data_IF_939689518831
#
_entry.id   IF_939689518831
#
_cell.length_a   1.000
_cell.length_b   1.000
_cell.length_c   1.000
_cell.angle_alpha   90.00
_cell.angle_beta   90.00
_cell.angle_gamma   90.00
#
_symmetry.space_group_name_H-M   'P 1'
#
loop_
_entity.id
_entity.type
_entity.pdbx_description
1 polymer ?
#
# COMPACT_ATOMS: atom_id res chain seq x y z
N UNK A 1 23.68 -0.58 -26.77
CA UNK A 1 23.32 0.77 -26.63
C UNK A 1 21.78 0.72 -25.18
N UNK A 2 21.76 2.01 -24.87
CA UNK A 2 20.87 2.24 -23.78
C UNK A 2 19.80 1.98 -24.07
N UNK A 3 19.79 0.68 -23.76
CA UNK A 3 18.07 0.39 -24.21
C UNK A 3 17.83 -0.28 -23.04
N UNK A 4 18.72 -0.70 -22.19
CA UNK A 4 18.73 -2.03 -21.19
C UNK A 4 17.16 -1.40 -19.99
N UNK A 5 18.01 0.01 -19.36
CA UNK A 5 17.25 0.42 -18.13
C UNK A 5 16.04 1.01 -18.71
N UNK A 6 15.73 1.45 -19.76
CA UNK A 6 14.21 1.99 -20.45
C UNK A 6 13.55 0.77 -20.86
N UNK A 7 14.27 -0.97 -21.38
CA UNK A 7 13.54 -1.72 -21.53
C UNK A 7 13.09 -2.61 -20.46
N UNK A 8 13.52 -2.10 -19.20
CA UNK A 8 13.56 -2.97 -17.78
C UNK A 8 12.44 -2.73 -17.54
N UNK A 9 12.32 -1.12 -17.22
CA UNK A 9 11.23 -0.16 -16.93
C UNK A 9 10.12 -0.41 -17.75
N UNK A 10 10.01 -0.50 -18.57
CA UNK A 10 8.78 -1.15 -19.53
C UNK A 10 8.22 -2.45 -19.80
N UNK A 11 8.95 -3.21 -19.41
CA UNK A 11 8.98 -4.99 -18.82
C UNK A 11 7.95 -4.75 -17.48
N UNK A 12 8.24 -3.99 -16.34
CA UNK A 12 7.79 -4.15 -15.15
C UNK A 12 6.29 -3.20 -15.11
N UNK A 13 6.38 -2.37 -16.23
CA UNK A 13 5.10 -1.29 -16.26
C UNK A 13 4.14 -2.00 -17.10
N UNK A 14 4.15 -2.99 -18.09
CA UNK A 14 3.55 -4.34 -18.72
C UNK A 14 2.93 -4.99 -17.75
N UNK A 15 3.93 -5.40 -17.03
CA UNK A 15 3.85 -6.53 -15.70
C UNK A 15 2.89 -6.24 -14.89
N UNK A 16 2.93 -4.72 -14.43
CA UNK A 16 2.12 -4.18 -13.35
C UNK A 16 0.63 -3.57 -13.88
N UNK A 17 0.41 -3.49 -15.10
CA UNK A 17 -0.64 -3.49 -16.00
C UNK A 17 -1.34 -4.39 -15.83
N UNK A 18 -0.70 -5.31 -16.49
CA UNK A 18 -1.39 -6.97 -16.66
C UNK A 18 -1.59 -7.55 -15.28
N UNK A 19 -1.42 -7.55 -14.18
CA UNK A 19 -1.24 -7.51 -12.76
C UNK A 19 -2.26 -6.49 -12.08
N UNK A 20 -2.65 -5.32 -12.64
CA UNK A 20 -3.67 -4.90 -11.94
C UNK A 20 -3.49 -3.71 -11.37
N UNK A 21 -1.67 -3.63 -11.11
CA UNK A 21 -1.01 -2.43 -9.85
C UNK A 21 -1.16 -0.77 -10.86
N UNK A 22 -1.51 -0.21 -9.88
CA UNK A 22 -1.60 1.06 -10.28
C UNK A 22 -0.17 1.46 -10.58
N UNK A 23 1.10 1.29 -10.37
CA UNK A 23 1.85 1.29 -10.44
C UNK A 23 2.97 0.33 -10.43
N UNK A 24 4.34 0.44 -11.14
CA UNK A 24 5.63 -0.71 -11.06
C UNK A 24 6.34 -1.02 -9.49
N UNK A 25 6.05 0.26 -8.46
CA UNK A 25 6.60 0.33 -7.55
C UNK A 25 6.02 -0.84 -6.59
N UNK A 26 4.75 -1.21 -6.96
CA UNK A 26 4.25 -2.52 -6.22
C UNK A 26 5.13 -3.99 -5.77
N UNK A 27 6.06 -3.87 -7.30
CA UNK A 27 6.80 -4.97 -7.48
C UNK A 27 8.30 -5.09 -6.49
N UNK A 28 8.05 -3.85 -6.06
CA UNK A 28 9.48 -3.87 -5.34
C UNK A 28 8.99 -3.84 -3.92
N UNK A 29 7.42 -3.66 -3.04
CA UNK A 29 7.34 -3.82 -2.20
C UNK A 29 7.34 -5.52 -2.04
N UNK A 30 6.27 -5.95 -3.34
CA UNK A 30 6.43 -7.45 -2.91
C UNK A 30 7.74 -7.93 -3.01
N UNK A 31 9.00 -7.76 -3.75
CA UNK A 31 10.27 -8.15 -3.38
C UNK A 31 10.93 -8.46 -2.32
N UNK A 32 10.93 -6.99 -1.48
CA UNK A 32 10.93 -6.96 -0.12
C UNK A 32 10.17 -7.57 0.86
N UNK A 33 9.15 -7.93 0.44
CA UNK A 33 8.31 -8.68 1.55
C UNK A 33 8.75 -10.29 1.38
N UNK A 34 8.49 -10.18 -0.16
CA UNK A 34 9.67 -12.23 -0.31
C UNK A 34 10.79 -12.63 0.63
N UNK A 35 11.67 -11.13 0.23
CA UNK A 35 12.93 -11.67 0.94
C UNK A 35 12.84 -11.08 2.24
N UNK A 36 12.13 -10.43 3.06
CA UNK A 36 12.46 -10.17 4.26
C UNK A 36 11.19 -10.26 5.13
N UNK A 37 10.27 -11.01 4.49
CA UNK A 37 8.62 -11.57 5.28
C UNK A 37 8.25 -10.20 6.12
N UNK A 38 7.92 -9.23 5.71
CA UNK A 38 7.57 -7.57 6.21
C UNK A 38 6.20 -8.07 6.64
N UNK A 39 5.18 -8.78 6.01
CA UNK A 39 3.91 -8.77 6.42
C UNK A 39 3.64 -9.97 7.76
N UNK A 40 3.98 -10.33 7.60
CA UNK A 40 3.61 -11.69 8.79
C UNK A 40 3.33 -10.95 10.33
N UNK A 41 1.86 -11.16 10.52
CA UNK A 41 1.72 -11.03 12.32
C UNK A 41 1.89 -9.40 12.15
N UNK A 42 1.65 -8.96 11.02
CA UNK A 42 1.42 -7.39 10.79
C UNK A 42 -0.06 -6.80 10.76
N UNK A 43 -0.73 -5.83 11.40
CA UNK A 43 -2.23 -5.74 11.20
C UNK A 43 -2.37 -4.19 10.80
N UNK A 44 -1.25 -3.37 11.28
CA UNK A 44 -1.40 -2.02 11.56
C UNK A 44 -0.44 -1.34 10.65
N UNK A 45 -0.87 -0.81 9.55
CA UNK A 45 0.53 -0.14 9.09
C UNK A 45 0.29 1.27 7.95
N UNK A 46 1.02 1.88 7.88
CA UNK A 46 0.63 3.32 7.47
C UNK A 46 1.45 3.37 5.97
N UNK A 47 0.74 3.85 4.91
CA UNK A 47 1.76 4.39 3.76
C UNK A 47 1.80 5.59 3.19
N UNK A 48 2.94 6.20 3.52
CA UNK A 48 3.22 7.40 3.63
C UNK A 48 3.36 8.16 1.87
N UNK A 49 2.71 9.06 1.50
CA UNK A 49 3.17 9.81 0.20
C UNK A 49 2.20 8.57 -1.00
N UNK A 50 1.31 8.13 -0.34
CA UNK A 50 0.74 6.60 -0.80
C UNK A 50 0.47 6.95 -2.33
N UNK A 51 0.13 8.32 -2.98
CA UNK A 51 -0.57 7.84 -4.28
C UNK A 51 0.50 7.67 -5.30
N UNK A 52 -0.03 7.08 -6.20
CA UNK A 52 -1.43 6.51 -6.65
C UNK A 52 -1.97 5.75 -5.90
N UNK A 53 -0.98 4.60 -4.96
CA UNK A 53 -1.66 3.70 -4.35
C UNK A 53 -1.15 2.34 -4.38
N UNK A 54 -0.08 1.75 -5.18
CA UNK A 54 0.10 0.78 -5.49
C UNK A 54 0.99 0.24 -4.61
N UNK A 55 1.57 0.47 -3.73
CA UNK A 55 2.15 0.23 -2.20
C UNK A 55 0.72 0.08 -1.06
N UNK A 56 -0.13 0.69 -1.37
CA UNK A 56 -1.59 0.20 -0.53
C UNK A 56 -2.19 -0.80 -0.83
N UNK A 57 -2.25 -1.10 -2.29
CA UNK A 57 -2.96 -2.37 -3.28
C UNK A 57 -2.14 -3.60 -2.21
N UNK A 58 -0.91 -3.72 -2.33
CA UNK A 58 -0.09 -4.69 -1.90
C UNK A 58 -0.33 -5.02 -0.59
N UNK A 59 -0.62 -3.67 0.63
CA UNK A 59 -1.02 -4.13 1.79
C UNK A 59 -2.75 -4.58 1.77
N UNK A 60 -3.20 -4.31 0.90
CA UNK A 60 -4.52 -4.76 0.59
C UNK A 60 -5.07 -6.43 0.36
N UNK A 61 -4.30 -6.52 -0.37
CA UNK A 61 -4.36 -7.76 -0.52
C UNK A 61 -3.76 -8.73 0.15
N UNK A 62 -2.54 -8.52 0.38
CA UNK A 62 -1.24 -9.37 1.19
C UNK A 62 -2.06 -9.56 3.03
N UNK A 63 -2.88 -8.07 3.71
CA UNK A 63 -2.90 -8.10 5.25
C UNK A 63 -4.06 -8.61 4.88
N UNK A 64 -5.45 -8.16 3.92
CA UNK A 64 -7.01 -8.16 3.92
C UNK A 64 -7.31 -9.63 3.22
N UNK A 65 -7.25 -9.32 2.02
CA UNK A 65 -7.72 -10.26 0.72
C UNK A 65 -7.18 -12.06 1.04
N UNK A 66 -6.23 -11.93 0.81
CA UNK A 66 -5.32 -13.55 0.94
C UNK A 66 -5.55 -13.88 2.21
N UNK A 67 -5.23 -13.24 3.46
CA UNK A 67 -5.71 -13.61 4.79
C UNK A 67 -7.31 -14.03 5.06
N UNK A 68 -8.41 -13.16 4.14
CA UNK A 68 -9.39 -14.14 4.39
C UNK A 68 -9.51 -14.87 3.72
N UNK A 69 -8.97 -15.29 2.42
CA UNK A 69 -9.27 -16.55 1.44
C UNK A 69 -8.60 -17.71 2.58
N UNK A 70 -7.38 -17.69 3.52
CA UNK A 70 -7.34 -18.72 4.15
C UNK A 70 -8.14 -18.56 5.22
N UNK A 71 -9.11 -17.89 5.33
CA UNK A 71 -10.08 -17.77 7.00
C UNK A 71 -9.39 -17.22 7.86
N UNK A 72 -8.21 -16.12 8.05
CA UNK A 72 -8.41 -15.68 8.73
C UNK A 72 -9.18 -14.56 9.69
N UNK A 73 -9.16 -14.08 10.83
CA UNK A 73 -9.64 -12.90 11.07
C UNK A 73 -9.07 -11.57 11.06
N UNK A 74 -9.72 -10.85 10.15
CA UNK A 74 -9.07 -9.59 9.44
C UNK A 74 -9.55 -8.40 10.04
N UNK A 75 -10.66 -8.65 11.12
CA UNK A 75 -11.27 -7.34 11.62
C UNK A 75 -10.63 -6.15 12.61
N UNK A 76 -9.19 -6.76 12.81
CA UNK A 76 -8.03 -6.16 13.51
C UNK A 76 -7.27 -5.13 12.41
N UNK A 77 -7.22 -5.61 11.08
CA UNK A 77 -6.18 -5.10 10.28
C UNK A 77 -6.69 -3.60 10.08
N UNK A 78 -5.69 -2.42 9.90
CA UNK A 78 -5.96 -1.13 9.81
C UNK A 78 -4.68 -0.86 8.59
N UNK A 79 -5.18 -0.48 7.96
CA UNK A 79 -3.83 0.41 6.39
C UNK A 79 -4.27 1.37 6.58
N UNK A 80 -3.68 2.93 6.63
CA UNK A 80 -4.20 4.03 6.54
C UNK A 80 -3.03 4.56 5.27
N UNK A 81 -3.60 4.90 4.50
CA UNK A 81 -2.57 5.65 3.03
C UNK A 81 -2.83 7.46 3.39
N UNK A 82 -1.65 7.97 3.59
CA UNK A 82 -1.62 9.19 3.00
C UNK A 82 -1.05 10.16 2.32
N UNK A 83 -1.74 10.93 1.91
CA UNK A 83 -0.89 11.64 0.60
C UNK A 83 -1.39 12.89 0.18
N UNK A 84 -1.03 14.42 0.03
CA UNK A 84 -1.90 15.59 -0.89
C UNK A 84 -2.56 15.45 -1.69
N UNK A 85 -2.50 14.11 -2.28
CA UNK A 85 -3.21 13.59 -4.02
C UNK A 85 -4.14 12.89 -3.21
N UNK A 86 -5.62 12.85 -3.84
CA UNK A 86 -6.36 12.11 -3.36
C UNK A 86 -6.02 11.16 -4.43
N UNK A 87 -6.75 9.96 -4.22
CA UNK A 87 -6.00 8.13 -4.68
C UNK A 87 -7.15 7.34 -4.94
N UNK A 88 -7.75 6.78 -6.12
CA UNK A 88 -9.07 5.70 -6.21
C UNK A 88 -9.06 4.63 -5.18
N UNK A 89 -10.12 4.45 -4.14
CA UNK A 89 -10.57 3.66 -3.33
C UNK A 89 -9.96 2.53 -3.21
N UNK A 90 -9.56 2.06 -2.17
CA UNK A 90 -9.24 0.79 -2.31
C UNK A 90 -9.63 -0.31 -0.46
N UNK A 91 -10.09 -1.86 -1.14
CA UNK A 91 -10.65 -2.23 -0.34
C UNK A 91 -10.19 -2.17 1.40
N UNK A 92 -10.57 -1.69 2.17
CA UNK A 92 -9.96 -2.13 3.68
C UNK A 92 -9.10 -0.63 3.60
N UNK A 93 -8.70 0.00 2.88
CA UNK A 93 -7.29 1.16 2.88
C UNK A 93 -8.24 2.32 3.48
N UNK A 94 -7.83 2.92 4.72
CA UNK A 94 -8.69 4.14 5.09
C UNK A 94 -7.76 5.71 4.46
N UNK A 95 -7.97 6.39 3.84
CA UNK A 95 -7.39 6.92 3.40
C UNK A 95 -7.56 8.92 3.87
N UNK A 96 -6.05 9.42 4.00
CA UNK A 96 -6.61 10.27 4.78
C UNK A 96 -5.56 11.60 3.59
N UNK A 97 -6.62 12.61 3.13
CA UNK A 97 -5.79 13.27 2.29
C UNK A 97 -5.06 14.15 2.79
N UNK A 98 -4.15 14.87 3.16
CA UNK A 98 -3.34 16.62 3.40
C UNK A 98 -2.28 16.31 3.72
N UNK A 99 -1.52 17.15 4.25
CA UNK A 99 0.03 17.08 4.46
C UNK A 99 -0.04 16.60 6.17
N UNK A 100 0.78 16.03 6.32
CA UNK A 100 1.27 15.18 7.72
C UNK A 100 1.84 16.01 8.68
N UNK A 101 2.27 17.18 8.12
CA UNK A 101 2.78 17.55 8.96
C UNK A 101 2.40 19.10 10.10
N UNK A 102 0.83 19.25 9.25
CA UNK A 102 -0.16 19.72 10.12
C UNK A 102 -0.53 19.09 10.97
N UNK A 103 -0.91 20.53 12.25
CA UNK A 103 -0.93 19.91 13.44
C UNK A 103 -2.64 18.99 13.69
N UNK A 104 -3.85 19.14 12.62
CA UNK A 104 -4.32 18.67 12.77
C UNK A 104 -4.99 17.56 12.00
N UNK A 105 -3.55 17.60 11.25
CA UNK A 105 -3.45 15.78 10.70
C UNK A 105 -3.32 14.84 11.03
N UNK A 106 -1.89 15.44 12.09
CA UNK A 106 -1.60 14.55 13.02
C UNK A 106 -2.55 14.25 14.14
N UNK A 107 -3.56 14.60 14.48
CA UNK A 107 -3.97 14.42 15.49
C UNK A 107 -5.24 13.73 14.92
N UNK A 108 -5.98 13.92 13.89
CA UNK A 108 -6.75 12.79 12.78
C UNK A 108 -6.06 11.38 12.66
N UNK A 109 -4.77 11.58 12.28
CA UNK A 109 -3.89 10.01 12.04
C UNK A 109 -3.65 9.50 13.31
N UNK A 110 -3.73 9.92 14.36
CA UNK A 110 -3.32 9.50 15.68
C UNK A 110 -4.77 8.62 16.29
N UNK A 111 -5.52 9.68 15.86
CA UNK A 111 -6.60 8.85 16.45
C UNK A 111 -7.38 7.43 15.64
N UNK A 112 -7.31 7.45 13.93
CA UNK A 112 -7.18 6.15 13.88
C UNK A 112 -6.28 4.78 14.47
N UNK A 113 -5.26 5.84 15.16
CA UNK A 113 -4.63 4.48 15.79
C UNK A 113 -4.44 4.16 16.73
N UNK A 114 -5.01 4.85 17.82
CA UNK A 114 -5.59 5.11 19.29
C UNK A 114 -6.79 4.66 19.57
N UNK A 115 -7.69 4.51 18.72
CA UNK A 115 -9.16 3.89 18.36
C UNK A 115 -8.59 2.77 18.53
N UNK A 116 -7.61 1.73 18.04
CA UNK A 116 -7.74 0.90 17.55
C UNK A 116 -7.36 -0.11 18.71
#
# INVERSE_FOLDING_TARGET
MGRSSKDKRDVYYRLAKEGGWRARSAFKLLQINEEFDLFTGVKRVVDLCAAPGSWSQVLSRKLMEERKELSEDVSDVKIVAVDLQAMAPLPGVIQLQGDITKVTYKAAFLSVFICM
#
